data_IF_960356136415
#
_entry.id   IF_960356136415
#
_cell.length_a   1.000
_cell.length_b   1.000
_cell.length_c   1.000
_cell.angle_alpha   90.00
_cell.angle_beta   90.00
_cell.angle_gamma   90.00
#
_symmetry.space_group_name_H-M   'P 1'
#
loop_
_entity.id
_entity.type
_entity.pdbx_description
1 polymer ?
#
# COMPACT_ATOMS: atom_id res chain seq x y z
N UNK A 1 -2.99 -23.85 -10.48
CA UNK A 1 -3.44 -22.94 -11.18
C UNK A 1 -2.29 -21.32 -11.11
N UNK A 2 -3.04 -20.50 -11.92
CA UNK A 2 -1.87 -19.66 -11.76
C UNK A 2 -1.60 -18.74 -10.57
N UNK A 3 -0.74 -17.81 -10.12
CA UNK A 3 -0.72 -16.94 -9.08
C UNK A 3 -1.13 -15.25 -10.42
N UNK A 4 -2.12 -15.18 -9.67
CA UNK A 4 -2.53 -13.60 -9.81
C UNK A 4 -2.39 -12.52 -9.17
N UNK A 5 -2.04 -11.22 -9.37
CA UNK A 5 -1.88 -10.32 -8.13
C UNK A 5 -2.84 -9.37 -8.85
N UNK A 6 -2.72 -8.32 -8.21
CA UNK A 6 -3.58 -6.62 -8.70
C UNK A 6 -2.95 -5.80 -8.34
N UNK A 7 -2.64 -4.45 -8.61
CA UNK A 7 -2.40 -3.23 -8.52
C UNK A 7 -3.48 -2.29 -8.84
N UNK A 8 -3.96 -1.35 -7.72
CA UNK A 8 -5.23 -0.11 -8.07
C UNK A 8 -4.55 0.96 -8.39
N UNK A 9 -4.10 1.98 -9.24
CA UNK A 9 -3.97 3.31 -9.37
C UNK A 9 -5.26 3.92 -9.71
N UNK A 10 -5.54 4.57 -8.61
CA UNK A 10 -6.07 5.98 -8.37
C UNK A 10 -6.15 7.03 -7.45
N UNK A 11 -6.73 8.26 -8.27
CA UNK A 11 -6.04 9.42 -7.57
C UNK A 11 -6.80 9.29 -6.10
N UNK A 12 -7.93 8.93 -5.97
CA UNK A 12 -9.01 9.03 -4.41
C UNK A 12 -8.73 7.56 -3.94
N UNK A 13 -7.76 6.68 -3.89
CA UNK A 13 -6.98 6.01 -2.67
C UNK A 13 -7.74 5.98 -1.80
N UNK A 14 -8.68 5.61 -0.68
CA UNK A 14 -8.35 6.37 0.51
C UNK A 14 -8.51 4.84 1.42
N UNK A 15 -7.66 4.33 1.72
CA UNK A 15 -7.52 2.91 2.91
C UNK A 15 -7.90 3.76 4.39
N UNK A 16 -7.32 4.95 4.48
CA UNK A 16 -7.00 5.53 5.75
C UNK A 16 -8.27 6.47 6.17
N UNK A 17 -9.05 6.45 6.93
CA UNK A 17 -10.72 7.46 7.25
C UNK A 17 -10.18 7.56 8.45
N UNK A 18 -11.11 8.46 9.00
CA UNK A 18 -10.77 8.95 10.20
C UNK A 18 -11.78 7.98 11.22
N UNK A 19 -11.30 7.93 12.21
CA UNK A 19 -11.20 6.80 13.53
C UNK A 19 -10.85 5.30 13.01
N UNK A 20 -9.96 5.12 12.20
CA UNK A 20 -9.53 4.13 11.96
C UNK A 20 -8.26 4.17 12.88
N UNK A 21 -7.53 3.21 13.42
CA UNK A 21 -6.24 3.28 14.13
C UNK A 21 -5.35 3.69 13.18
N UNK A 22 -5.21 3.35 12.28
CA UNK A 22 -3.86 3.91 11.01
C UNK A 22 -4.29 5.12 11.34
N UNK A 23 -5.30 6.03 11.13
CA UNK A 23 -5.75 7.06 10.84
C UNK A 23 -4.92 7.80 12.07
N UNK A 24 -5.21 7.14 13.34
CA UNK A 24 -4.55 8.06 14.70
C UNK A 24 -3.10 7.95 14.58
N UNK A 25 -1.96 6.88 14.31
CA UNK A 25 -0.97 7.04 14.75
C UNK A 25 -0.61 7.48 12.88
N UNK A 26 -0.81 7.60 12.10
CA UNK A 26 -0.64 9.26 10.71
C UNK A 26 -0.96 10.51 11.32
N UNK A 27 -2.19 10.57 11.32
CA UNK A 27 -2.61 12.26 11.70
C UNK A 27 -2.03 12.55 12.89
N UNK A 28 -2.61 11.80 14.28
CA UNK A 28 -2.25 12.45 15.42
C UNK A 28 -0.67 12.13 15.71
N UNK A 29 -0.47 11.01 15.40
CA UNK A 29 0.99 9.78 16.25
C UNK A 29 2.08 10.88 15.34
N UNK A 30 1.68 11.36 13.69
CA UNK A 30 2.58 12.07 13.16
C UNK A 30 4.13 10.65 12.27
N UNK A 31 3.47 9.93 12.88
CA UNK A 31 4.09 8.11 12.09
C UNK A 31 4.23 8.56 10.62
N UNK A 32 5.77 8.37 10.05
CA UNK A 32 5.83 8.32 8.90
C UNK A 32 5.36 6.96 8.01
N UNK A 33 5.18 6.15 8.76
CA UNK A 33 4.72 5.11 8.07
C UNK A 33 3.97 4.04 9.14
N UNK A 34 3.24 3.37 9.59
CA UNK A 34 2.67 2.07 9.74
C UNK A 34 2.47 1.09 9.46
N UNK A 35 2.56 0.14 9.89
CA UNK A 35 1.98 -1.31 9.80
C UNK A 35 0.75 -1.95 11.02
N UNK A 36 0.03 -2.05 9.90
CA UNK A 36 -1.36 -2.87 10.47
C UNK A 36 -1.13 -4.29 10.15
N UNK A 37 -0.95 -5.27 11.25
CA UNK A 37 -0.85 -7.11 10.78
C UNK A 37 -2.39 -7.46 11.44
N UNK A 38 -2.39 -8.20 11.00
CA UNK A 38 -3.31 -9.60 11.51
C UNK A 38 -2.79 -10.75 11.58
N UNK A 39 -3.66 -12.18 11.69
CA UNK A 39 -3.18 -13.77 11.98
C UNK A 39 -2.55 -13.89 10.40
N UNK A 40 -3.69 -13.45 9.62
CA UNK A 40 -3.47 -13.95 8.01
C UNK A 40 -2.86 -12.90 7.21
N UNK A 41 -2.83 -11.70 7.01
CA UNK A 41 -2.74 -10.69 6.52
C UNK A 41 -2.01 -9.45 7.05
N UNK A 42 -1.24 -7.92 6.34
CA UNK A 42 -0.82 -7.10 6.75
C UNK A 42 -0.74 -6.11 5.79
N UNK A 43 -0.47 -4.84 6.35
CA UNK A 43 -1.02 -3.63 5.32
C UNK A 43 0.50 -2.95 5.62
N UNK A 44 1.36 -1.96 4.80
CA UNK A 44 2.24 -0.90 5.07
C UNK A 44 1.47 0.21 4.38
N UNK A 45 1.18 1.10 5.13
CA UNK A 45 1.16 3.09 4.37
C UNK A 45 1.87 3.78 5.19
N UNK A 46 1.89 4.99 4.37
CA UNK A 46 3.08 5.83 4.58
C UNK A 46 3.83 6.41 3.87
N UNK A 47 4.67 7.82 3.81
CA UNK A 47 5.36 8.22 2.90
C UNK A 47 6.65 7.01 2.74
N UNK A 48 7.12 7.09 1.21
CA UNK A 48 8.42 6.33 0.89
C UNK A 48 8.88 7.41 0.75
N UNK A 49 10.09 8.02 1.44
CA UNK A 49 10.86 9.47 0.72
C UNK A 49 11.83 9.53 -0.75
N UNK A 50 10.95 10.54 -1.33
CA UNK A 50 11.97 9.90 -2.55
C UNK A 50 11.08 11.10 -3.16
N UNK A 51 12.08 11.89 -4.08
CA UNK A 51 11.75 13.25 -4.97
C UNK A 51 10.59 12.98 -6.33
N UNK A 52 10.02 11.87 -6.87
CA UNK A 52 9.23 11.22 -7.24
C UNK A 52 8.13 9.93 -6.52
N UNK A 53 7.25 10.98 -6.83
CA UNK A 53 5.43 9.52 -6.84
C UNK A 53 6.68 8.06 -7.24
N UNK A 54 6.41 7.44 -6.29
CA UNK A 54 7.55 5.89 -7.43
C UNK A 54 6.46 5.64 -8.44
N UNK A 55 6.36 5.37 -9.65
CA UNK A 55 5.39 5.33 -10.79
C UNK A 55 4.47 3.53 -10.32
N UNK A 56 3.63 3.56 -10.47
CA UNK A 56 2.99 2.17 -10.32
C UNK A 56 3.87 0.96 -10.47
N UNK A 57 4.62 0.66 -11.53
CA UNK A 57 5.22 -0.27 -11.69
C UNK A 57 6.19 -0.43 -11.35
N UNK A 58 7.36 0.26 -10.43
CA UNK A 58 8.23 -0.23 -9.02
C UNK A 58 7.25 -0.35 -7.82
N UNK A 59 6.33 -0.06 -7.63
CA UNK A 59 5.69 -0.87 -6.87
C UNK A 59 5.23 -2.25 -7.00
N UNK A 60 4.57 -2.40 -8.37
CA UNK A 60 4.31 -3.64 -8.71
C UNK A 60 5.62 -4.84 -8.61
N UNK A 61 7.13 -3.99 -9.29
CA UNK A 61 8.48 -4.63 -9.10
C UNK A 61 8.82 -4.55 -7.39
N UNK A 62 8.37 -4.03 -6.80
CA UNK A 62 8.90 -3.96 -5.36
C UNK A 62 8.29 -5.60 -4.42
N UNK A 63 6.39 -5.63 -4.66
CA UNK A 63 5.56 -5.71 -3.94
C UNK A 63 4.93 -7.02 -4.82
N UNK A 64 5.17 -7.38 -5.99
CA UNK A 64 4.13 -8.40 -6.71
C UNK A 64 5.16 -8.79 -7.88
N UNK A 65 6.48 -9.14 -7.51
CA UNK A 65 7.20 -9.90 -8.30
C UNK A 65 7.41 -11.51 -8.88
N UNK A 66 6.52 -12.08 -7.41
CA UNK A 66 6.53 -13.50 -7.55
C UNK A 66 5.13 -13.67 -8.15
N UNK A 67 4.26 -12.92 -8.73
CA UNK A 67 2.93 -13.43 -9.41
C UNK A 67 3.33 -13.42 -11.00
N UNK A 68 2.78 -14.50 -11.49
CA UNK A 68 2.43 -15.02 -12.32
C UNK A 68 1.96 -13.46 -13.68
N UNK A 69 1.26 -13.00 -13.08
CA UNK A 69 -0.05 -12.28 -13.81
C UNK A 69 0.07 -10.91 -12.77
N UNK A 70 0.11 -9.80 -12.90
CA UNK A 70 -0.98 -8.97 -12.72
C UNK A 70 -1.49 -8.06 -13.57
N UNK A 71 -2.70 -7.62 -12.57
CA UNK A 71 -3.52 -6.87 -13.36
C UNK A 71 -4.03 -5.59 -13.00
N UNK A 72 -3.85 -4.32 -13.65
CA UNK A 72 -3.50 -3.18 -13.17
C UNK A 72 -4.73 -2.47 -13.87
N UNK A 73 -5.42 -1.55 -12.13
CA UNK A 73 -6.72 -0.69 -12.71
C UNK A 73 -6.01 0.55 -12.60
#
# INVERSE_FOLDING_TARGET
>A
GRRVMSAKHGHHFKVDTPGTDSWRHRHEGRAERVVLAGPDEFAVMGGWGGMAVRPLEGLVWDHLMDAEIVVAE
#
